data_IF_564960165529
#
_entry.id   IF_564960165529
#
_cell.length_a   1.000
_cell.length_b   1.000
_cell.length_c   1.000
_cell.angle_alpha   90.00
_cell.angle_beta   90.00
_cell.angle_gamma   90.00
#
_symmetry.space_group_name_H-M   'P 1'
#
loop_
_entity.id
_entity.type
_entity.pdbx_description
1 polymer ?
#
# COMPACT_ATOMS: atom_id res chain seq x y z
N UNK A 1 2.82 -24.28 1.18
CA UNK A 1 3.24 -22.69 1.49
C UNK A 1 2.32 -21.88 0.35
N UNK A 2 2.61 -20.78 0.89
CA UNK A 2 2.05 -19.48 0.00
C UNK A 2 2.32 -19.71 -1.55
N UNK A 3 3.76 -20.00 -2.38
CA UNK A 3 4.22 -20.55 -3.69
C UNK A 3 2.99 -21.36 -4.16
N UNK A 4 3.39 -22.18 -3.13
CA UNK A 4 2.15 -23.34 -3.83
C UNK A 4 0.67 -22.99 -4.44
N UNK A 5 0.21 -21.71 -3.20
CA UNK A 5 -1.33 -21.98 -3.33
C UNK A 5 -1.30 -20.76 -4.68
N UNK A 6 -0.17 -19.69 -4.82
CA UNK A 6 -0.29 -18.81 -5.71
C UNK A 6 -0.29 -19.45 -7.11
N UNK A 7 0.81 -20.49 -7.60
CA UNK A 7 0.56 -21.84 -8.40
C UNK A 7 -0.70 -22.38 -8.31
N UNK A 8 -1.35 -22.67 -7.90
CA UNK A 8 -2.80 -23.65 -7.85
C UNK A 8 -3.62 -22.90 -8.07
N UNK A 9 -3.80 -21.46 -7.11
CA UNK A 9 -5.59 -21.06 -7.11
C UNK A 9 -5.03 -19.52 -8.04
N UNK A 10 -4.24 -19.30 -7.88
CA UNK A 10 -3.91 -17.84 -8.64
C UNK A 10 -3.82 -17.91 -9.86
N UNK A 11 -2.45 -18.26 -10.42
CA UNK A 11 -2.50 -18.39 -11.77
C UNK A 11 -3.80 -18.93 -12.85
N UNK A 12 -4.61 -19.62 -12.66
CA UNK A 12 -5.70 -19.75 -12.90
C UNK A 12 -6.15 -18.91 -13.65
N UNK A 13 -6.56 -18.20 -12.11
CA UNK A 13 -7.36 -16.83 -12.82
C UNK A 13 -6.59 -15.99 -13.71
N UNK A 14 -5.57 -15.69 -13.76
CA UNK A 14 -4.64 -14.91 -15.17
C UNK A 14 -5.23 -15.70 -16.27
N UNK A 15 -4.73 -16.92 -16.27
CA UNK A 15 -4.84 -17.69 -17.52
C UNK A 15 -6.21 -18.62 -18.06
N UNK A 16 -7.25 -18.39 -16.85
CA UNK A 16 -8.47 -18.83 -17.45
C UNK A 16 -9.21 -17.39 -17.49
N UNK A 17 -9.55 -16.55 -16.88
CA UNK A 17 -10.09 -15.80 -16.54
C UNK A 17 -9.73 -14.18 -16.72
N UNK A 18 -8.36 -14.11 -17.04
CA UNK A 18 -7.79 -13.08 -18.12
C UNK A 18 -7.56 -11.97 -16.76
N UNK A 19 -7.56 -12.13 -15.57
CA UNK A 19 -7.23 -11.20 -14.26
C UNK A 19 -5.69 -11.12 -14.58
N UNK A 20 -5.85 -10.22 -13.54
CA UNK A 20 -3.98 -9.34 -12.94
C UNK A 20 -4.10 -9.52 -12.16
N UNK A 21 -2.94 -9.90 -11.21
CA UNK A 21 -2.76 -10.78 -10.07
C UNK A 21 -1.71 -9.50 -9.11
N UNK A 22 -2.34 -8.74 -8.46
CA UNK A 22 -1.28 -8.60 -7.61
C UNK A 22 -0.69 -9.45 -6.36
N UNK A 23 1.06 -9.03 -6.28
CA UNK A 23 1.95 -9.76 -5.25
C UNK A 23 1.06 -10.03 -3.85
N UNK A 24 1.59 -10.72 -2.67
CA UNK A 24 0.94 -10.40 -1.17
C UNK A 24 1.82 -8.92 -0.51
N UNK A 25 0.50 -8.40 -0.52
CA UNK A 25 0.83 -6.88 0.54
C UNK A 25 1.15 -7.52 1.79
N UNK A 26 2.82 -7.41 2.10
CA UNK A 26 3.43 -7.38 3.68
C UNK A 26 4.05 -6.30 3.80
N UNK A 27 3.79 -6.26 4.96
CA UNK A 27 4.03 -5.41 6.10
C UNK A 27 5.54 -4.77 5.83
N UNK A 28 6.19 -3.44 5.81
CA UNK A 28 7.39 -3.03 5.21
C UNK A 28 8.20 -3.31 6.49
N UNK A 29 8.38 -4.30 7.16
CA UNK A 29 9.40 -4.64 8.42
C UNK A 29 10.49 -5.32 7.55
N UNK A 30 11.49 -6.01 8.09
CA UNK A 30 12.24 -6.92 7.64
C UNK A 30 11.78 -8.58 7.82
N UNK A 31 10.41 -8.70 8.38
CA UNK A 31 10.42 -9.86 8.18
C UNK A 31 9.21 -10.10 6.80
N UNK A 32 8.82 -9.22 6.78
CA UNK A 32 7.74 -8.81 5.66
C UNK A 32 8.76 -8.60 3.99
N UNK A 33 9.45 -8.17 4.51
CA UNK A 33 10.59 -8.16 3.29
C UNK A 33 11.31 -9.68 3.03
N UNK A 34 11.66 -9.83 4.14
CA UNK A 34 12.26 -11.43 3.90
C UNK A 34 11.55 -13.03 3.57
N UNK A 35 10.07 -12.29 3.92
CA UNK A 35 8.69 -13.32 3.44
C UNK A 35 8.62 -13.04 2.20
N UNK A 36 8.51 -11.74 1.97
CA UNK A 36 8.46 -11.17 0.16
C UNK A 36 9.12 -11.87 -1.10
N UNK A 37 10.79 -11.66 -0.37
CA UNK A 37 12.03 -12.14 -0.89
C UNK A 37 11.96 -14.01 -1.17
N UNK A 38 11.70 -14.61 0.03
CA UNK A 38 11.30 -15.99 -0.17
C UNK A 38 9.98 -16.53 -1.35
N UNK A 39 8.90 -15.28 -1.23
CA UNK A 39 7.65 -15.74 -1.83
C UNK A 39 8.44 -15.56 -3.33
N UNK A 40 8.67 -14.38 -3.64
CA UNK A 40 9.21 -14.05 -5.44
C UNK A 40 9.96 -15.14 -5.84
N UNK A 41 11.43 -15.72 -5.05
CA UNK A 41 12.48 -16.34 -5.31
C UNK A 41 11.50 -17.56 -5.66
N UNK A 42 10.70 -17.72 -4.79
CA UNK A 42 10.00 -19.13 -5.21
C UNK A 42 9.05 -19.36 -6.66
N UNK A 43 8.63 -18.13 -7.01
CA UNK A 43 7.96 -17.96 -8.15
C UNK A 43 8.15 -17.99 -9.40
N UNK A 44 9.29 -17.51 -8.88
CA UNK A 44 10.00 -17.24 -10.30
C UNK A 44 10.71 -18.40 -10.42
N UNK A 45 11.16 -19.22 -10.02
CA UNK A 45 11.77 -20.42 -10.32
C UNK A 45 10.54 -21.15 -11.42
N UNK A 46 9.41 -20.70 -10.69
CA UNK A 46 8.17 -21.36 -11.74
C UNK A 46 7.77 -20.13 -12.99
N UNK A 47 8.37 -19.12 -13.33
CA UNK A 47 8.39 -18.49 -14.02
C UNK A 47 7.04 -17.88 -14.01
N UNK A 48 6.03 -18.10 -12.91
CA UNK A 48 4.64 -17.53 -12.13
C UNK A 48 4.51 -16.34 -11.48
N UNK A 49 5.04 -15.37 -11.89
CA UNK A 49 5.17 -13.77 -11.75
C UNK A 49 3.90 -13.00 -11.23
N UNK A 50 3.90 -12.37 -10.19
CA UNK A 50 2.69 -11.30 -10.07
C UNK A 50 2.71 -10.02 -11.29
N UNK A 51 1.31 -9.73 -11.54
CA UNK A 51 1.53 -8.29 -12.24
C UNK A 51 1.88 -7.28 -11.62
N UNK A 52 1.55 -7.30 -10.39
CA UNK A 52 1.74 -6.10 -9.73
C UNK A 52 2.95 -6.39 -8.42
N UNK A 53 3.57 -5.10 -7.92
CA UNK A 53 3.53 -5.25 -6.67
C UNK A 53 3.40 -4.90 -5.36
N UNK A 54 2.59 -5.75 -4.94
CA UNK A 54 1.96 -5.05 -3.32
C UNK A 54 2.63 -4.87 -2.19
N UNK A 55 2.09 -3.51 -1.78
CA UNK A 55 3.14 -3.09 -0.65
C UNK A 55 1.85 -2.40 0.39
N UNK A 56 2.59 -2.51 1.70
CA UNK A 56 1.87 -2.20 3.07
C UNK A 56 2.86 -1.25 3.44
N UNK A 57 2.37 0.29 3.87
CA UNK A 57 3.73 1.09 4.66
C UNK A 57 2.43 1.48 5.96
N UNK A 58 3.23 1.85 6.90
CA UNK A 58 2.74 2.57 8.60
C UNK A 58 4.09 2.89 8.84
N UNK A 59 3.80 4.54 9.23
CA UNK A 59 4.71 4.80 9.60
C UNK A 59 4.55 6.19 9.87
N UNK A 60 5.75 7.30 10.58
CA UNK A 60 5.25 8.35 11.34
C UNK A 60 5.71 9.49 9.84
N UNK A 61 6.54 9.27 9.33
CA UNK A 61 7.48 9.88 8.32
C UNK A 61 7.21 9.46 6.73
N UNK A 62 6.61 10.32 6.17
CA UNK A 62 6.48 10.44 4.68
C UNK A 62 7.27 9.90 3.71
N UNK A 63 8.79 10.92 3.98
CA UNK A 63 9.73 10.54 3.57
C UNK A 63 10.69 9.12 3.28
N UNK A 64 10.07 8.46 4.71
CA UNK A 64 10.61 6.88 4.86
C UNK A 64 9.45 5.90 4.04
N UNK A 65 8.25 6.39 3.79
CA UNK A 65 7.19 5.65 2.90
C UNK A 65 8.08 5.87 1.57
N UNK A 66 8.07 6.90 1.30
CA UNK A 66 8.90 7.11 -0.20
C UNK A 66 9.68 6.16 -0.86
N UNK A 67 10.74 6.35 0.45
CA UNK A 67 11.84 5.51 0.39
C UNK A 67 11.94 4.35 0.66
N UNK A 68 10.87 3.52 1.06
CA UNK A 68 10.63 1.82 0.98
C UNK A 68 9.69 1.95 -0.05
N UNK A 69 8.70 2.52 -0.96
CA UNK A 69 8.23 2.13 -2.13
C UNK A 69 9.64 2.38 -2.77
N UNK A 70 10.59 3.31 -3.06
CA UNK A 70 11.66 3.73 -4.00
C UNK A 70 12.44 2.16 -4.10
N UNK A 71 12.91 1.46 -2.66
CA UNK A 71 13.70 0.81 -2.75
C UNK A 71 13.36 -0.70 -2.77
N UNK A 72 11.87 -1.35 -2.59
CA UNK A 72 11.02 -1.80 -3.30
C UNK A 72 11.19 -1.80 -4.76
N UNK A 73 11.23 -0.85 -5.00
CA UNK A 73 10.61 -1.24 -6.60
C UNK A 73 11.93 -0.93 -7.62
N UNK A 74 13.40 -0.81 -6.56
CA UNK A 74 14.78 -0.98 -7.22
C UNK A 74 14.72 -2.82 -7.35
N UNK A 75 14.64 -3.33 -5.98
CA UNK A 75 14.75 -4.43 -6.03
C UNK A 75 14.05 -5.42 -6.70
N UNK A 76 12.52 -4.55 -7.39
CA UNK A 76 11.47 -5.57 -8.18
C UNK A 76 11.33 -4.44 -9.46
N UNK A 77 12.58 -3.85 -10.26
CA UNK A 77 11.88 -2.70 -11.37
C UNK A 77 10.95 -3.45 -12.61
N UNK A 78 10.90 -4.44 -12.49
CA UNK A 78 10.03 -4.65 -13.70
C UNK A 78 8.26 -4.63 -13.37
N UNK A 79 8.17 -4.76 -11.80
CA UNK A 79 6.53 -4.87 -11.97
C UNK A 79 6.07 -2.83 -10.87
N UNK A 80 4.93 -2.27 -11.90
CA UNK A 80 4.45 -1.90 -11.38
C UNK A 80 4.05 -2.19 -10.18
N UNK A 81 3.83 -1.02 -9.32
CA UNK A 81 3.71 -0.75 -7.34
C UNK A 81 2.50 -0.90 -7.33
N UNK A 82 1.54 -1.64 -6.53
CA UNK A 82 -0.19 -1.26 -6.11
C UNK A 82 0.27 -0.91 -4.56
N UNK A 83 0.44 0.15 -3.67
CA UNK A 83 0.21 0.27 -1.93
C UNK A 83 -0.66 -0.29 -1.82
N UNK A 84 -0.87 -1.40 -1.06
CA UNK A 84 -2.47 -1.56 -1.19
C UNK A 84 -3.20 -1.03 0.33
N UNK A 85 -1.99 -1.02 1.17
CA UNK A 85 -2.26 0.08 2.26
C UNK A 85 -1.49 0.87 2.60
N UNK A 86 -1.91 1.81 3.16
CA UNK A 86 -0.95 3.07 3.64
C UNK A 86 -1.50 4.42 5.03
N UNK A 87 -0.69 4.06 5.68
CA UNK A 87 -1.08 5.52 6.41
C UNK A 87 -0.24 5.80 7.46
N UNK A 88 -0.35 7.36 7.82
CA UNK A 88 0.34 7.65 9.02
C UNK A 88 0.01 7.35 10.47
N UNK A 89 1.39 6.77 11.27
CA UNK A 89 0.59 6.28 12.44
C UNK A 89 0.58 7.33 14.07
N UNK A 90 1.21 8.70 13.41
CA UNK A 90 1.17 9.65 14.00
C UNK A 90 0.14 9.95 14.75
N UNK A 91 -0.13 10.41 16.01
CA UNK A 91 -1.08 10.77 16.97
C UNK A 91 -1.34 12.75 16.91
N UNK A 92 -0.90 13.09 16.18
CA UNK A 92 -0.63 14.43 15.85
C UNK A 92 -1.35 14.70 14.50
N UNK A 93 -2.35 15.35 14.12
CA UNK A 93 -3.64 15.83 13.19
C UNK A 93 -2.64 16.57 12.40
N UNK A 94 -2.03 17.62 12.56
CA UNK A 94 -1.13 18.34 11.60
C UNK A 94 -0.15 17.30 10.82
N UNK A 95 0.82 16.67 11.42
CA UNK A 95 1.59 15.81 10.93
C UNK A 95 0.60 14.47 9.79
N UNK A 96 0.17 13.94 10.64
CA UNK A 96 -0.90 13.23 9.50
C UNK A 96 -1.70 13.41 8.08
N UNK A 97 -1.83 14.91 8.13
CA UNK A 97 -2.46 15.52 7.26
C UNK A 97 -0.86 15.97 6.19
N UNK A 98 0.07 16.43 6.80
CA UNK A 98 1.22 16.69 5.76
C UNK A 98 2.17 15.26 5.13
N UNK A 99 1.62 14.26 6.10
CA UNK A 99 2.44 13.01 5.29
C UNK A 99 1.64 12.34 4.52
N UNK A 100 0.40 12.09 4.61
CA UNK A 100 -0.50 11.79 3.41
C UNK A 100 -0.31 12.71 2.27
N UNK A 101 -0.86 14.23 2.46
CA UNK A 101 -0.43 15.08 1.05
C UNK A 101 1.10 14.56 0.40
N UNK A 102 1.94 14.66 1.38
CA UNK A 102 3.51 14.52 1.04
C UNK A 102 3.63 13.25 0.15
N UNK A 103 2.65 12.46 0.63
CA UNK A 103 2.82 10.60 -0.20
C UNK A 103 2.09 10.53 -1.67
N UNK A 104 0.42 11.18 -1.21
CA UNK A 104 0.19 10.88 -2.57
C UNK A 104 0.32 11.81 -3.76
N UNK A 105 0.55 13.51 -3.05
CA UNK A 105 1.41 13.83 -4.32
C UNK A 105 2.52 13.38 -5.30
N UNK A 106 3.38 12.50 -4.25
CA UNK A 106 4.71 11.93 -4.96
C UNK A 106 4.02 11.09 -5.66
N UNK A 107 3.21 9.72 -4.91
CA UNK A 107 2.48 8.75 -6.05
C UNK A 107 1.75 9.11 -7.40
N UNK A 108 1.18 9.79 -7.05
CA UNK A 108 0.15 10.69 -8.24
C UNK A 108 1.29 10.91 -10.00
N UNK A 109 2.70 11.84 -9.16
CA UNK A 109 3.51 11.89 -10.11
C UNK A 109 4.26 10.85 -10.54
N UNK A 110 4.63 9.51 -9.42
CA UNK A 110 5.54 8.39 -9.86
C UNK A 110 4.65 7.65 -10.96
N UNK A 111 5.22 7.29 -11.93
CA UNK A 111 5.08 6.63 -13.17
C UNK A 111 4.86 5.16 -13.11
N UNK A 112 5.52 4.52 -11.95
CA UNK A 112 5.94 3.26 -11.72
C UNK A 112 4.66 2.47 -10.53
N UNK A 113 4.86 3.60 -9.63
CA UNK A 113 3.28 3.36 -8.70
C UNK A 113 1.97 3.45 -9.73
N UNK A 114 1.38 2.08 -9.78
CA UNK A 114 0.00 2.12 -10.59
C UNK A 114 -1.47 3.02 -9.94
N UNK A 115 -1.22 2.22 -8.32
CA UNK A 115 -2.47 2.77 -7.49
C UNK A 115 -2.00 2.95 -6.25
N UNK A 116 -3.07 3.43 -4.90
CA UNK A 116 -2.19 3.36 -3.73
C UNK A 116 -3.96 4.06 -3.21
N UNK A 117 -3.48 2.76 -1.72
CA UNK A 117 -5.03 2.61 -0.83
C UNK A 117 -4.91 3.36 0.65
N UNK A 118 -5.21 4.69 0.92
CA UNK A 118 -5.10 5.67 1.90
C UNK A 118 -6.21 4.37 3.18
N UNK A 119 -5.88 4.42 4.23
CA UNK A 119 -5.91 3.30 5.40
C UNK A 119 -6.97 3.98 6.11
N UNK A 120 -8.20 3.31 6.63
CA UNK A 120 -8.90 4.40 7.80
C UNK A 120 -10.43 4.68 7.36
N UNK A 121 -10.69 4.33 6.49
CA UNK A 121 -12.34 4.54 6.37
C UNK A 121 -13.38 3.65 6.67
N UNK A 122 -13.06 3.45 7.49
CA UNK A 122 -14.39 2.73 8.77
C UNK A 122 -14.70 3.30 10.13
N UNK A 123 -15.69 3.09 10.51
CA UNK A 123 -16.63 3.62 11.69
C UNK A 123 -15.65 3.74 13.30
N UNK A 124 -14.74 2.73 13.20
CA UNK A 124 -13.95 2.32 14.60
C UNK A 124 -12.33 2.40 13.58
N UNK A 125 -11.33 2.80 14.92
CA UNK A 125 -10.03 2.47 14.69
C UNK A 125 -9.84 0.76 14.70
N UNK A 126 -8.87 0.53 13.81
CA UNK A 126 -8.63 -0.99 13.45
C UNK A 126 -8.29 -1.51 14.52
N UNK A 127 -6.88 -0.92 15.16
CA UNK A 127 -6.55 -1.69 16.80
C UNK A 127 -5.70 -0.55 17.15
N UNK A 128 -5.11 -0.30 18.19
CA UNK A 128 -3.84 0.40 19.06
C UNK A 128 -2.81 0.74 18.04
N UNK A 129 -2.17 0.66 16.98
CA UNK A 129 -1.01 0.44 16.11
C UNK A 129 -1.72 1.29 15.20
N UNK A 130 -2.78 1.71 14.50
CA UNK A 130 -2.99 2.77 13.82
C UNK A 130 -3.44 3.80 14.55
N UNK A 131 -3.26 5.40 13.92
CA UNK A 131 -3.75 6.36 14.37
C UNK A 131 -4.97 6.47 14.40
N UNK A 132 -5.84 7.17 15.56
CA UNK A 132 -6.99 8.04 15.54
C UNK A 132 -7.39 9.21 14.27
N UNK A 133 -6.49 10.10 14.55
CA UNK A 133 -5.89 11.00 13.61
C UNK A 133 -6.14 10.76 12.59
N UNK A 134 -5.85 9.34 11.68
CA UNK A 134 -5.28 9.06 10.49
C UNK A 134 -6.86 8.40 10.37
N UNK A 135 -8.08 8.24 10.66
CA UNK A 135 -9.12 7.52 10.44
C UNK A 135 -10.01 8.95 9.46
N UNK A 136 -10.10 8.24 8.22
CA UNK A 136 -11.05 8.46 7.38
C UNK A 136 -12.66 8.87 7.66
N UNK A 137 -13.21 8.35 8.18
CA UNK A 137 -14.63 8.07 8.81
C UNK A 137 -14.83 8.34 9.99
N UNK A 138 -15.99 9.05 10.13
CA UNK A 138 -16.47 8.92 11.82
C UNK A 138 -17.25 8.23 12.04
N UNK A 139 -17.93 7.52 13.74
CA UNK A 139 -18.31 6.85 13.96
C UNK A 139 -19.86 6.63 13.80
N UNK A 140 -20.40 7.58 13.40
CA UNK A 140 -21.80 7.80 12.36
C UNK A 140 -21.31 7.62 10.87
N UNK A 141 -20.30 7.14 10.21
CA UNK A 141 -20.13 7.07 8.88
C UNK A 141 -20.45 7.94 7.73
N UNK A 142 -20.01 9.30 8.32
CA UNK A 142 -20.05 10.61 7.96
C UNK A 142 -18.19 10.51 7.60
N UNK A 143 -17.70 10.98 6.16
CA UNK A 143 -16.24 11.38 6.40
C UNK A 143 -15.60 12.32 6.50
N UNK A 144 -14.42 11.82 7.02
CA UNK A 144 -13.27 13.27 7.61
C UNK A 144 -13.46 13.79 6.60
N UNK A 145 -12.51 15.39 7.40
CA UNK A 145 -11.66 16.06 6.17
C UNK A 145 -10.71 15.87 5.90
N UNK A 146 -10.00 14.83 6.06
CA UNK A 146 -8.45 13.85 5.70
C UNK A 146 -9.35 13.19 4.09
N UNK A 147 -10.45 12.39 4.84
CA UNK A 147 -10.79 11.39 3.08
C UNK A 147 -11.50 12.51 2.07
N UNK A 148 -12.26 13.91 2.37
CA UNK A 148 -12.63 14.57 1.69
C UNK A 148 -11.55 15.51 0.07
N UNK A 149 -10.12 15.49 1.49
CA UNK A 149 -8.95 15.69 0.99
C UNK A 149 -8.59 14.94 -0.07
N UNK A 150 -8.62 13.33 0.40
CA UNK A 150 -8.06 12.78 -0.61
C UNK A 150 -8.85 12.11 -1.67
N UNK A 151 -10.11 12.72 -1.96
CA UNK A 151 -11.01 12.10 -2.57
C UNK A 151 -11.12 13.24 -4.13
N UNK A 152 -10.83 14.67 -3.16
CA UNK A 152 -11.41 15.68 -3.96
C UNK A 152 -10.53 16.73 -4.92
N UNK A 153 -9.22 16.53 -3.94
CA UNK A 153 -7.99 17.68 -4.26
C UNK A 153 -6.67 16.78 -5.19
N UNK A 154 -6.37 17.17 -6.07
CA UNK A 154 -5.28 17.02 -6.71
C UNK A 154 -4.50 17.77 -7.39
N UNK A 155 -2.96 18.48 -6.88
CA UNK A 155 -2.36 17.98 -6.13
C UNK A 155 -3.45 18.10 -4.40
N UNK A 156 -3.15 17.04 -3.56
CA UNK A 156 -3.63 17.66 -2.15
C UNK A 156 -3.01 18.59 -1.68
N UNK A 157 -2.90 19.20 -0.79
CA UNK A 157 -2.67 20.31 0.28
C UNK A 157 -2.87 20.07 1.91
N UNK A 158 -1.60 20.20 2.06
CA UNK A 158 -1.84 20.10 3.80
C UNK A 158 -2.55 20.70 4.44
N UNK A 159 -2.55 20.48 5.96
CA UNK A 159 -3.59 21.43 7.04
C UNK A 159 -3.49 22.86 6.68
#
# INVERSE_FOLDING_TARGET
MAAEMWIEKMVPLRRTKGKRLIGPGCGSDLAGEKWLADFMGRIQEQGEFPDFLGLHYYGPDGAAAIQYCEKMHCIYPEYPVVVSEIASISRTKKDVFAFTAQVANWMDQCPWIFEYAFFGCMAKVADDFVSPEAQLMNADGTLRLLMHKLMDEQPMTEL
#
